data_IF_046345397294
#
_entry.id   IF_046345397294
#
_cell.length_a   1.000
_cell.length_b   1.000
_cell.length_c   1.000
_cell.angle_alpha   90.00
_cell.angle_beta   90.00
_cell.angle_gamma   90.00
#
_symmetry.space_group_name_H-M   'P 1'
#
loop_
_entity.id
_entity.type
_entity.pdbx_description
1 polymer ?
#
# COMPACT_ATOMS: atom_id res chain seq x y z
N UNK A 1 15.62 -11.99 -17.09
CA UNK A 1 14.79 -12.75 -15.87
C UNK A 1 14.97 -11.60 -15.09
N UNK A 2 13.60 -10.81 -14.18
CA UNK A 2 13.61 -9.94 -13.55
C UNK A 2 14.49 -10.26 -12.37
N UNK A 3 15.56 -9.77 -11.65
CA UNK A 3 16.21 -9.85 -10.19
C UNK A 3 14.97 -8.87 -9.43
N UNK A 4 14.23 -10.08 -8.48
CA UNK A 4 13.17 -9.39 -7.63
C UNK A 4 14.13 -8.76 -6.99
N UNK A 5 14.46 -7.21 -6.41
CA UNK A 5 15.19 -6.66 -5.75
C UNK A 5 15.91 -7.13 -4.03
N UNK A 6 14.17 -8.22 -4.10
CA UNK A 6 13.43 -8.26 -2.95
C UNK A 6 15.08 -9.90 -2.54
N UNK A 7 15.67 -9.90 -1.13
CA UNK A 7 16.41 -11.68 -0.88
C UNK A 7 15.19 -12.51 -0.47
N UNK A 8 15.24 -13.78 -0.77
CA UNK A 8 14.59 -14.56 -0.37
C UNK A 8 14.90 -15.44 1.43
N UNK A 9 13.94 -14.79 2.38
CA UNK A 9 14.16 -15.70 3.43
C UNK A 9 14.57 -17.01 3.86
N UNK A 10 15.89 -17.56 4.28
CA UNK A 10 16.32 -19.51 4.20
C UNK A 10 15.05 -19.95 5.21
N UNK A 11 14.68 -19.70 6.09
CA UNK A 11 13.99 -20.40 7.00
C UNK A 11 12.35 -19.00 7.60
N UNK A 12 11.83 -19.71 7.97
CA UNK A 12 10.54 -19.16 8.71
C UNK A 12 10.82 -18.08 9.86
N UNK A 13 11.66 -18.37 10.60
CA UNK A 13 12.51 -17.55 11.75
C UNK A 13 13.34 -16.33 11.04
N UNK A 14 13.87 -16.23 10.11
CA UNK A 14 14.42 -15.79 9.54
C UNK A 14 13.52 -14.72 8.93
N UNK A 15 12.35 -14.80 8.19
CA UNK A 15 10.99 -14.50 7.65
C UNK A 15 10.31 -13.09 8.63
N UNK A 16 9.86 -13.78 9.83
CA UNK A 16 8.95 -13.56 11.21
C UNK A 16 9.88 -12.68 11.78
N UNK A 17 10.90 -12.96 12.38
CA UNK A 17 11.67 -12.22 13.44
C UNK A 17 12.97 -11.72 13.12
N UNK A 18 13.51 -12.17 11.96
CA UNK A 18 14.96 -11.80 11.52
C UNK A 18 14.80 -9.86 10.48
N UNK A 19 16.07 -9.83 10.32
CA UNK A 19 16.30 -8.09 9.75
C UNK A 19 16.01 -8.40 7.94
N UNK A 20 15.55 -8.87 7.71
CA UNK A 20 15.71 -8.87 6.19
C UNK A 20 14.04 -8.96 5.38
N UNK A 21 13.92 -7.79 4.96
CA UNK A 21 12.86 -7.62 3.91
C UNK A 21 12.80 -8.51 2.95
N UNK A 22 11.91 -9.26 3.07
CA UNK A 22 11.87 -10.42 1.92
C UNK A 22 10.64 -10.73 1.79
N UNK A 23 9.91 -10.08 1.11
CA UNK A 23 8.13 -9.73 0.66
C UNK A 23 7.60 -11.23 0.54
N UNK A 24 6.86 -11.79 0.37
CA UNK A 24 5.99 -13.04 0.42
C UNK A 24 4.81 -12.32 -0.55
N UNK A 25 5.00 -12.49 -2.08
CA UNK A 25 4.58 -11.86 -2.78
C UNK A 25 3.65 -13.40 -3.19
N UNK A 26 2.33 -12.65 -3.65
CA UNK A 26 1.77 -14.02 -4.07
C UNK A 26 1.36 -14.84 -5.40
N UNK A 27 0.78 -15.79 -5.79
CA UNK A 27 1.02 -16.21 -7.26
C UNK A 27 0.75 -15.02 -8.59
N UNK A 28 0.42 -13.93 -8.49
CA UNK A 28 0.25 -12.89 -8.87
C UNK A 28 1.73 -12.01 -9.13
N UNK A 29 2.62 -12.12 -8.12
CA UNK A 29 3.88 -11.40 -7.97
C UNK A 29 3.51 -10.37 -7.08
N UNK A 30 2.31 -10.46 -6.10
CA UNK A 30 1.56 -9.15 -5.60
C UNK A 30 1.63 -9.18 -4.20
N UNK A 31 1.70 -8.05 -2.80
CA UNK A 31 1.53 -7.97 -1.74
C UNK A 31 0.48 -7.09 -1.74
N UNK A 32 -0.27 -7.56 -0.65
CA UNK A 32 -0.75 -6.14 -0.08
C UNK A 32 -0.41 -5.18 0.60
N UNK A 33 -0.90 -3.51 0.03
CA UNK A 33 -0.64 -2.64 0.55
C UNK A 33 -1.78 -2.06 1.36
N UNK A 34 -1.48 -1.50 2.43
CA UNK A 34 -2.69 -0.65 3.25
C UNK A 34 -1.92 0.69 3.37
N UNK A 35 -2.59 1.93 3.37
CA UNK A 35 -2.24 3.05 3.20
C UNK A 35 -3.09 3.84 4.44
N UNK A 36 -2.40 3.80 5.69
CA UNK A 36 -3.05 4.90 6.12
C UNK A 36 -2.49 6.28 6.81
N UNK A 37 -3.33 6.95 7.40
CA UNK A 37 -2.95 8.38 7.52
C UNK A 37 -2.03 8.37 9.07
N UNK A 38 -0.94 9.02 8.93
CA UNK A 38 0.46 8.84 10.04
C UNK A 38 -0.43 9.13 10.90
N UNK A 39 -0.95 10.72 11.19
CA UNK A 39 -1.56 11.45 12.27
C UNK A 39 -2.45 10.85 13.04
N UNK A 40 -3.89 10.78 12.10
CA UNK A 40 -5.01 10.63 12.59
C UNK A 40 -5.51 8.78 12.44
N UNK A 41 -4.83 7.78 11.99
CA UNK A 41 -4.83 6.47 12.01
C UNK A 41 -5.89 5.97 11.16
N UNK A 42 -6.42 7.09 10.54
CA UNK A 42 -7.86 6.95 9.70
C UNK A 42 -6.74 5.39 8.17
N UNK A 43 -7.38 4.48 8.59
CA UNK A 43 -7.52 3.23 7.02
C UNK A 43 -7.89 4.92 5.44
N UNK A 44 -6.92 4.72 4.85
CA UNK A 44 -7.28 5.60 3.67
C UNK A 44 -7.57 4.92 2.18
N UNK A 45 -6.68 3.49 2.42
CA UNK A 45 -7.21 2.82 0.73
C UNK A 45 -6.10 1.34 1.31
N UNK A 46 -6.82 0.40 0.52
CA UNK A 46 -6.10 -0.69 -0.09
C UNK A 46 -5.73 -1.05 -1.14
N UNK A 47 -4.37 -1.12 -2.20
CA UNK A 47 -4.06 -1.36 -3.32
C UNK A 47 -2.76 -2.53 -3.17
N UNK A 48 -2.44 -3.11 -4.42
CA UNK A 48 -1.40 -4.15 -4.99
C UNK A 48 -0.13 -3.48 -4.62
N UNK A 49 1.23 -3.91 -4.17
CA UNK A 49 2.48 -3.72 -4.84
C UNK A 49 2.68 -4.98 -5.38
N UNK A 50 3.91 -5.15 -7.07
CA UNK A 50 4.42 -5.56 -7.05
C UNK A 50 5.92 -5.04 -6.67
N UNK A 51 6.90 -6.53 -6.57
CA UNK A 51 8.22 -5.96 -6.87
C UNK A 51 8.94 -4.28 -6.62
N UNK A 52 8.54 -3.91 -7.71
CA UNK A 52 8.78 -2.57 -8.44
C UNK A 52 8.35 -1.68 -7.76
N UNK A 53 6.83 -1.53 -7.56
CA UNK A 53 6.36 -0.81 -6.79
C UNK A 53 6.84 -0.56 -5.30
N UNK A 54 6.67 -2.00 -4.32
CA UNK A 54 7.22 -1.57 -3.14
C UNK A 54 8.79 -1.28 -3.41
N UNK A 55 10.12 -1.59 -4.24
CA UNK A 55 10.70 -1.05 -4.45
C UNK A 55 11.43 0.94 -4.30
N UNK A 56 10.38 1.04 -5.54
CA UNK A 56 10.22 2.76 -5.68
C UNK A 56 9.94 3.19 -4.45
N UNK A 57 8.47 2.69 -3.85
CA UNK A 57 7.92 3.30 -2.97
C UNK A 57 9.03 3.37 -1.51
N UNK A 58 10.00 2.28 -1.29
CA UNK A 58 11.11 2.82 -0.23
C UNK A 58 12.08 3.43 -1.09
N UNK A 59 12.30 3.62 -2.17
CA UNK A 59 13.49 4.97 -2.64
C UNK A 59 12.89 5.99 -2.83
N UNK A 60 11.49 6.22 -3.27
CA UNK A 60 11.20 7.37 -2.84
C UNK A 60 10.81 8.27 -1.95
N UNK A 61 10.48 7.32 -1.31
CA UNK A 61 9.50 8.31 0.06
C UNK A 61 8.11 8.21 -0.50
N UNK A 62 7.35 7.77 -1.37
CA UNK A 62 5.91 8.32 -2.26
C UNK A 62 5.12 7.15 -2.76
N UNK A 63 4.26 6.62 -2.20
CA UNK A 63 3.63 5.21 -2.59
C UNK A 63 3.46 5.16 -4.16
N UNK A 64 3.80 4.32 -4.38
CA UNK A 64 3.90 3.40 -5.95
C UNK A 64 2.88 1.73 -5.40
N UNK A 65 1.94 1.67 -6.68
CA UNK A 65 0.87 0.40 -6.52
C UNK A 65 1.00 0.17 -8.03
N UNK A 66 0.67 -1.10 -7.72
CA UNK A 66 0.45 -1.88 -9.37
C UNK A 66 -1.28 -2.21 -9.62
N UNK A 67 -1.58 -2.22 -10.68
CA UNK A 67 -3.27 -1.98 -11.21
C UNK A 67 -3.12 -3.40 -11.51
N UNK A 68 -3.73 -4.06 -11.16
CA UNK A 68 -4.12 -5.68 -11.63
C UNK A 68 -4.95 -5.83 -12.96
N UNK A 69 -5.94 -4.39 -12.70
CA UNK A 69 -6.87 -4.44 -14.11
C UNK A 69 -6.10 -3.82 -15.42
N UNK A 70 -5.63 -2.85 -15.10
CA UNK A 70 -4.67 -2.26 -16.31
C UNK A 70 -2.84 -2.71 -16.30
N UNK A 71 -2.78 -3.44 -15.40
CA UNK A 71 -1.44 -4.41 -15.46
C UNK A 71 -0.80 -3.28 -15.40
N UNK A 72 -0.45 -2.29 -14.65
CA UNK A 72 0.54 -1.13 -14.97
C UNK A 72 1.16 -0.56 -13.46
N UNK A 73 2.37 -0.11 -12.86
CA UNK A 73 2.50 0.71 -12.32
C UNK A 73 1.93 1.87 -12.12
N UNK A 74 1.76 2.48 -10.86
CA UNK A 74 1.41 4.37 -10.88
C UNK A 74 2.11 4.75 -9.49
N UNK A 75 2.33 5.77 -10.05
CA UNK A 75 3.06 6.46 -8.45
C UNK A 75 1.29 7.30 -8.07
N UNK A 76 0.89 7.44 -7.03
CA UNK A 76 -0.63 7.78 -6.23
C UNK A 76 -0.39 9.23 -6.33
N UNK A 77 -1.16 9.69 -6.93
CA UNK A 77 -0.91 11.26 -6.78
C UNK A 77 -0.37 12.09 -8.20
N UNK A 78 0.18 10.90 -8.97
CA UNK A 78 0.95 11.61 -10.36
C UNK A 78 -0.27 12.43 -11.11
N UNK A 79 -1.40 12.49 -11.30
CA UNK A 79 -1.89 13.09 -11.84
C UNK A 79 -2.89 14.26 -10.92
N UNK A 80 -3.35 13.34 -10.26
CA UNK A 80 -3.70 14.51 -9.03
C UNK A 80 -3.54 15.82 -8.28
N UNK A 81 -2.10 15.17 -7.72
CA UNK A 81 -1.51 15.85 -6.80
C UNK A 81 -1.76 15.54 -5.44
N UNK A 82 -2.42 14.95 -5.03
CA UNK A 82 -2.57 13.95 -3.86
C UNK A 82 -2.16 12.81 -3.77
N UNK A 83 -0.37 13.04 -3.41
CA UNK A 83 0.80 12.18 -3.19
C UNK A 83 0.56 11.26 -1.85
N UNK A 84 1.02 10.47 -1.72
CA UNK A 84 1.07 10.09 -0.46
C UNK A 84 2.16 9.24 0.10
N UNK A 85 2.84 10.56 1.05
CA UNK A 85 4.39 10.55 1.37
C UNK A 85 4.14 9.91 2.52
N UNK A 86 5.11 8.71 2.45
CA UNK A 86 5.51 7.75 3.32
C UNK A 86 6.18 7.90 5.03
N UNK A 87 5.79 8.09 6.09
CA UNK A 87 6.53 8.37 7.14
C UNK A 87 7.11 7.19 7.79
N UNK A 88 6.31 5.89 7.63
CA UNK A 88 6.83 4.93 7.91
C UNK A 88 5.87 3.76 7.32
N UNK A 89 6.87 2.46 7.15
CA UNK A 89 6.46 1.18 6.16
C UNK A 89 6.74 0.33 7.42
N UNK A 90 5.33 -0.21 7.52
CA UNK A 90 5.54 -1.26 8.66
C UNK A 90 4.89 -2.92 7.67
N UNK A 91 5.80 -3.88 8.14
CA UNK A 91 5.21 -5.18 7.14
C UNK A 91 4.93 -6.18 8.24
N UNK A 92 4.29 -6.99 7.94
CA UNK A 92 3.23 -7.92 8.56
C UNK A 92 4.59 -8.86 9.08
N UNK A 93 3.58 -9.91 9.80
CA UNK A 93 4.51 -10.99 10.13
C UNK A 93 5.36 -12.16 9.41
N UNK A 94 4.79 -12.27 8.24
CA UNK A 94 4.94 -13.35 6.88
C UNK A 94 5.28 -12.79 5.91
N UNK A 95 5.51 -11.39 5.99
CA UNK A 95 5.90 -10.30 4.64
C UNK A 95 4.89 -10.74 3.49
N UNK A 96 2.95 -10.44 3.36
CA UNK A 96 2.75 -10.72 2.21
C UNK A 96 1.45 -9.74 2.44
N UNK A 97 2.09 -8.37 3.53
CA UNK A 97 0.89 -7.57 3.26
C UNK A 97 2.38 -6.27 4.25
N UNK A 98 1.97 -5.09 3.70
CA UNK A 98 2.60 -3.57 4.10
C UNK A 98 1.80 -2.83 4.82
N UNK A 99 2.18 -2.13 5.71
CA UNK A 99 1.19 -1.18 5.98
C UNK A 99 1.85 0.61 6.20
N UNK A 100 1.45 0.97 5.36
CA UNK A 100 2.35 2.43 4.69
C UNK A 100 1.32 3.52 5.55
N UNK A 101 2.30 4.18 6.74
CA UNK A 101 1.93 5.32 7.10
C UNK A 101 1.86 6.79 6.32
N UNK A 102 1.18 7.19 5.82
CA UNK A 102 1.44 8.13 4.91
C UNK A 102 0.83 9.45 5.28
N UNK A 103 1.61 10.73 4.92
CA UNK A 103 0.97 11.88 4.75
C UNK A 103 0.35 12.27 3.53
N UNK A 104 -0.77 12.16 3.02
CA UNK A 104 -1.74 12.98 2.05
C UNK A 104 -1.10 14.47 1.92
N UNK A 105 -0.59 14.34 0.84
CA UNK A 105 -0.50 15.78 0.15
C UNK A 105 -2.06 16.31 -0.47
N UNK A 106 -2.21 17.98 -1.30
CA UNK A 106 -3.57 18.41 -1.96
C UNK A 106 -4.76 18.69 -0.79
N UNK A 107 -5.36 18.24 -1.42
CA UNK A 107 -6.51 18.43 -0.42
C UNK A 107 -6.70 17.15 0.83
N UNK A 108 -5.83 15.93 0.67
CA UNK A 108 -5.72 14.77 1.33
C UNK A 108 -6.82 13.67 0.64
N UNK A 109 -7.48 13.74 -0.09
CA UNK A 109 -7.84 12.76 -1.05
C UNK A 109 -7.13 11.36 -1.41
N UNK A 110 -7.64 10.13 -0.89
CA UNK A 110 -7.39 9.26 -1.24
C UNK A 110 -8.01 8.67 -2.60
N UNK A 111 -9.31 8.80 -2.45
CA UNK A 111 -10.38 8.15 -3.30
C UNK A 111 -10.88 8.91 -4.57
N UNK A 112 -11.04 8.61 -5.58
CA UNK A 112 -10.95 9.35 -6.69
C UNK A 112 -12.42 9.78 -6.89
N UNK A 113 -13.61 9.52 -6.09
CA UNK A 113 -14.92 9.60 -5.96
C UNK A 113 -15.03 11.27 -5.02
N UNK A 114 -13.64 11.40 -4.34
CA UNK A 114 -13.73 12.79 -3.98
C UNK A 114 -13.52 12.70 -2.44
N UNK A 115 -13.61 11.66 -1.66
CA UNK A 115 -13.66 11.17 -0.35
C UNK A 115 -12.35 11.07 0.02
N UNK A 116 -11.63 11.37 1.31
CA UNK A 116 -10.49 10.96 1.99
C UNK A 116 -10.29 9.33 2.08
N UNK A 117 -10.75 8.96 2.41
CA UNK A 117 -10.82 7.38 2.42
C UNK A 117 -11.49 6.37 1.29
N UNK A 118 -10.86 5.51 0.86
CA UNK A 118 -11.84 4.58 0.43
C UNK A 118 -13.00 3.73 0.68
N UNK A 119 -12.60 3.70 2.39
CA UNK A 119 -13.26 3.30 3.44
C UNK A 119 -14.94 4.36 3.42
N UNK A 120 -15.06 4.95 2.47
CA UNK A 120 -16.14 6.01 2.91
C UNK A 120 -17.64 5.42 2.81
N UNK A 121 -18.07 4.35 2.95
CA UNK A 121 -19.26 3.66 3.12
C UNK A 121 -19.67 2.37 4.15
N UNK A 122 -20.65 2.31 5.10
CA UNK A 122 -20.44 1.48 5.83
C UNK A 122 -22.24 0.41 5.15
N UNK A 123 -22.04 -0.62 5.69
CA UNK A 123 -23.69 -1.15 5.77
C UNK A 123 -24.22 -0.83 6.97
N UNK A 124 -25.40 -0.91 6.33
CA UNK A 124 -26.30 -0.59 7.81
C UNK A 124 -27.92 -0.44 6.96
N UNK A 125 -28.72 -1.16 7.92
CA UNK A 125 -29.78 -1.17 7.70
C UNK A 125 -30.27 -2.14 6.02
N UNK A 126 -29.42 -2.66 6.10
CA UNK A 126 -29.24 -3.75 4.41
C UNK A 126 -29.28 -2.68 3.50
N UNK A 127 -28.43 -1.94 3.64
CA UNK A 127 -28.23 -0.58 2.54
C UNK A 127 -26.76 -0.30 2.91
N UNK A 128 -25.90 0.00 1.71
CA UNK A 128 -24.72 1.06 1.53
C UNK A 128 -24.77 2.21 1.82
N UNK A 129 -24.88 3.00 2.88
CA UNK A 129 -24.54 4.81 3.40
C UNK A 129 -23.20 5.64 3.19
N UNK A 130 -22.84 6.37 2.84
CA UNK A 130 -21.64 6.91 2.47
C UNK A 130 -21.83 7.82 4.43
N UNK A 131 -20.07 8.12 4.41
CA UNK A 131 -19.90 8.79 5.13
C UNK A 131 -19.15 9.27 5.27
N UNK A 132 -18.27 10.24 5.90
CA UNK A 132 -17.17 11.23 6.01
C UNK A 132 -16.31 10.73 7.32
#
# INVERSE_FOLDING_TARGET
MSMTPFPTAPDTHALERGELLAPRFNADGLVVAIAQHADTGEILMLAWMNDTALALTLETGVAHYFSRSRNALWKKGETSGQLQIVSELRVDCDQDAVLLKVRPQGDGGACHVGFRSCFYRVWEDGRLVERD
#
